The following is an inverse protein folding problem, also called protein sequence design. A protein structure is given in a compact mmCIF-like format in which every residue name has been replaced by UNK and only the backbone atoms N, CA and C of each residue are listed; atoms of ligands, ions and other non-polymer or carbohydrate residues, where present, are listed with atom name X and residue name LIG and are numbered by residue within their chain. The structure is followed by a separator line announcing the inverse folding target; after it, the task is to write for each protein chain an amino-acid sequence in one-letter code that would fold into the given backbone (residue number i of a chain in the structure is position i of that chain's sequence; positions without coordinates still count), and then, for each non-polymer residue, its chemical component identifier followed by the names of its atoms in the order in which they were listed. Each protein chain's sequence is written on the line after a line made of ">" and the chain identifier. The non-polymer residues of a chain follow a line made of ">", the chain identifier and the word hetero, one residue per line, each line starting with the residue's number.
data_IF_157414290387
#
_entry.id   IF_157414290387
#
_cell.length_a   1.000
_cell.length_b   1.000
_cell.length_c   1.000
_cell.angle_alpha   90.00
_cell.angle_beta   90.00
_cell.angle_gamma   90.00
#
_symmetry.space_group_name_H-M   'P 1'
#
loop_
_entity.id
_entity.type
_entity.pdbx_description
1 polymer ?
#
# COMPACT_ATOMS: atom_id res chain seq x y z
N UNK A 1 -13.20 -10.47 10.48
CA UNK A 1 -13.39 -9.71 8.83
C UNK A 1 -11.71 -9.86 8.79
N UNK A 2 -10.99 -10.07 8.46
CA UNK A 2 -9.19 -10.55 8.27
C UNK A 2 -8.88 -9.02 7.50
N UNK A 3 -7.73 -8.70 8.01
CA UNK A 3 -7.08 -7.40 7.52
C UNK A 3 -5.41 -7.87 7.76
N UNK A 4 -4.70 -6.85 7.54
CA UNK A 4 -3.44 -7.18 7.23
C UNK A 4 -3.18 -5.67 7.75
N UNK A 5 -1.55 -5.96 7.94
CA UNK A 5 -1.06 -4.58 8.71
C UNK A 5 -0.28 -3.88 7.64
N UNK A 6 -0.10 -2.62 7.48
CA UNK A 6 -0.36 -1.74 6.54
C UNK A 6 0.50 -0.39 7.17
N UNK A 7 1.87 -0.46 6.61
CA UNK A 7 2.60 0.73 7.14
C UNK A 7 3.38 1.37 5.55
N UNK A 8 3.22 2.91 5.51
CA UNK A 8 3.68 3.24 4.20
C UNK A 8 5.04 4.27 4.28
N UNK A 9 5.57 4.63 3.87
CA UNK A 9 7.05 4.85 4.76
C UNK A 9 7.75 5.96 3.29
N UNK A 10 7.69 7.04 3.27
CA UNK A 10 7.73 8.20 2.07
C UNK A 10 8.91 8.70 2.66
N UNK A 11 9.80 8.48 2.02
CA UNK A 11 11.51 8.70 2.03
C UNK A 11 11.65 8.53 3.96
N UNK A 12 12.05 9.32 4.90
CA UNK A 12 12.20 8.94 6.21
C UNK A 12 11.39 8.99 7.26
N UNK A 13 10.26 8.91 6.80
CA UNK A 13 9.12 8.89 7.97
C UNK A 13 8.01 8.28 7.60
N UNK A 14 7.23 7.97 8.41
CA UNK A 14 5.81 6.99 8.27
C UNK A 14 4.68 7.84 7.75
N UNK A 15 3.97 7.58 6.59
CA UNK A 15 2.95 8.58 5.85
C UNK A 15 1.48 8.36 6.37
N UNK A 16 1.72 6.34 6.99
CA UNK A 16 0.64 6.09 7.21
C UNK A 16 0.56 4.60 8.21
N UNK A 17 0.46 4.57 9.05
CA UNK A 17 0.40 3.21 9.80
C UNK A 17 -0.62 2.43 10.23
N UNK A 18 -1.41 1.04 10.07
CA UNK A 18 -2.53 0.55 10.47
C UNK A 18 -3.05 -0.58 9.66
N UNK A 19 -4.01 -0.66 10.35
CA UNK A 19 -4.41 -2.07 10.11
C UNK A 19 -5.24 -1.59 8.12
N UNK A 20 -5.30 -3.02 7.38
CA UNK A 20 -6.05 -2.61 5.94
C UNK A 20 -6.51 -3.65 5.61
N UNK A 21 -8.03 -3.50 4.75
CA UNK A 21 -8.61 -5.01 4.02
C UNK A 21 -8.17 -5.25 2.66
N UNK A 22 -7.89 -4.05 2.17
CA UNK A 22 -7.29 -4.30 0.74
C UNK A 22 -6.44 -3.25 0.25
N UNK A 23 -5.70 -3.32 -0.47
CA UNK A 23 -5.01 -2.49 -0.61
C UNK A 23 -4.23 -2.83 -2.57
N UNK A 24 -4.97 -1.51 -2.97
CA UNK A 24 -4.51 -1.53 -4.59
C UNK A 24 -3.28 -0.54 -4.94
N UNK A 25 -2.24 -1.02 -5.42
CA UNK A 25 -1.24 -0.09 -5.66
C UNK A 25 -0.88 -0.48 -7.16
N UNK A 26 -0.39 1.12 -8.07
CA UNK A 26 0.33 1.20 -9.20
C UNK A 26 1.48 0.40 -9.17
N UNK A 27 1.85 -0.91 -10.33
CA UNK A 27 2.68 -1.95 -10.45
C UNK A 27 3.35 -0.93 -12.06
N UNK A 28 4.74 -1.66 -12.64
CA UNK A 28 4.99 -1.71 -13.91
C UNK A 28 3.88 -2.22 -14.60
N UNK A 29 3.29 -3.06 -14.40
CA UNK A 29 2.41 -3.97 -15.29
C UNK A 29 1.09 -3.96 -15.17
N UNK A 30 1.01 -2.98 -14.69
CA UNK A 30 -0.59 -2.65 -14.14
C UNK A 30 -1.18 -2.17 -12.74
N UNK A 31 -2.22 -2.43 -12.12
CA UNK A 31 -2.32 -2.46 -10.72
C UNK A 31 -2.45 -3.86 -10.08
N UNK A 32 -2.20 -3.85 -8.45
CA UNK A 32 -1.71 -5.07 -8.48
C UNK A 32 -2.70 -4.68 -7.10
N UNK A 33 -3.64 -6.25 -6.75
CA UNK A 33 -4.33 -5.67 -5.44
C UNK A 33 -3.93 -6.73 -4.38
N UNK A 34 -4.00 -6.24 -3.37
CA UNK A 34 -3.24 -7.05 -1.74
C UNK A 34 -4.47 -7.34 -1.13
N UNK A 35 -4.36 -8.38 -0.62
CA UNK A 35 -5.77 -9.20 0.42
C UNK A 35 -5.45 -9.43 1.49
N UNK A 36 -5.43 -9.31 2.75
CA UNK A 36 -5.32 -10.52 3.82
C UNK A 36 -4.69 -11.67 3.37
N UNK A 37 -3.52 -12.28 3.93
CA UNK A 37 -2.69 -13.13 3.94
C UNK A 37 -2.09 -13.65 2.15
N UNK A 38 -1.91 -12.93 1.67
CA UNK A 38 -0.91 -12.60 0.86
C UNK A 38 0.00 -13.36 0.57
N UNK A 39 0.81 -13.93 -0.58
CA UNK A 39 1.73 -14.43 -0.35
C UNK A 39 2.69 -13.50 0.32
N UNK A 40 4.36 -13.96 0.53
CA UNK A 40 4.99 -13.42 0.75
C UNK A 40 5.89 -12.69 -0.42
N UNK A 41 6.07 -11.30 -0.87
CA UNK A 41 6.86 -10.97 -2.09
C UNK A 41 7.33 -9.61 -2.33
N UNK A 42 8.35 -8.85 -3.44
CA UNK A 42 8.24 -7.77 -3.11
C UNK A 42 7.42 -7.44 -4.43
N UNK A 43 7.05 -6.29 -4.15
CA UNK A 43 6.43 -5.94 -5.55
C UNK A 43 7.12 -4.34 -6.03
N UNK A 44 7.41 -4.27 -7.10
CA UNK A 44 7.79 -2.54 -7.58
C UNK A 44 6.63 -1.84 -7.65
N UNK A 45 6.64 -0.67 -7.01
CA UNK A 45 5.40 0.52 -7.09
C UNK A 45 5.77 1.70 -8.31
N UNK A 46 5.28 1.76 -9.13
CA UNK A 46 5.38 3.00 -9.68
C UNK A 46 4.84 4.45 -9.67
N UNK A 47 5.28 5.52 -9.88
CA UNK A 47 4.34 6.69 -9.82
C UNK A 47 2.86 6.42 -10.17
N UNK A 48 1.93 6.83 -8.73
CA UNK A 48 0.95 6.79 -9.35
C UNK A 48 -0.23 6.95 -8.26
N UNK A 49 -1.38 6.57 -8.26
CA UNK A 49 -2.47 6.55 -7.19
C UNK A 49 -2.84 4.72 -6.28
N UNK A 50 -2.26 4.96 -5.18
CA UNK A 50 -2.79 4.05 -4.46
C UNK A 50 -4.45 3.53 -4.01
N UNK A 51 -4.45 2.79 -3.68
CA UNK A 51 -6.28 2.89 -3.22
C UNK A 51 -6.59 1.73 -1.67
N UNK A 52 -6.65 2.31 -0.89
CA UNK A 52 -6.50 1.35 0.73
C UNK A 52 -7.90 1.57 1.21
N UNK A 53 -8.32 0.18 1.36
CA UNK A 53 -9.98 0.40 2.08
C UNK A 53 -9.74 -0.16 3.66
N UNK A 54 -9.89 1.05 4.48
CA UNK A 54 -9.50 1.09 5.66
C UNK A 54 -10.37 -0.23 6.76
N UNK A 55 -11.76 0.44 6.30
CA UNK A 55 -12.77 -0.01 7.35
C UNK A 55 -14.03 -0.43 5.50
N UNK A 56 -15.09 -1.76 5.78
CA UNK A 56 -15.54 -1.66 4.79
C UNK A 56 -16.70 -0.57 4.00
N UNK A 57 -16.12 -0.46 2.91
CA UNK A 57 -16.50 0.80 1.85
C UNK A 57 -15.82 2.05 2.15
N UNK A 58 -14.70 2.05 2.87
CA UNK A 58 -14.15 3.52 3.21
C UNK A 58 -12.91 3.32 2.67
N UNK A 59 -12.72 4.02 1.50
CA UNK A 59 -11.65 3.84 0.33
C UNK A 59 -10.73 5.26 0.71
N UNK A 60 -9.81 5.20 1.34
CA UNK A 60 -8.72 6.42 0.76
C UNK A 60 -7.54 6.15 -0.17
N UNK A 61 -7.35 7.14 -0.59
CA UNK A 61 -6.68 7.39 -1.69
C UNK A 61 -5.35 8.13 -1.70
N UNK A 62 -4.10 7.36 -2.01
CA UNK A 62 -2.92 7.74 -2.00
C UNK A 62 -1.97 8.01 -3.33
N UNK A 63 -1.45 9.41 -3.10
CA UNK A 63 -0.44 9.69 -4.36
C UNK A 63 0.98 9.18 -4.07
N UNK A 64 1.55 7.99 -4.72
CA UNK A 64 2.82 7.84 -4.19
C UNK A 64 3.44 7.89 -5.33
N UNK A 65 4.99 8.31 -4.79
CA UNK A 65 6.34 8.52 -5.90
C UNK A 65 6.59 6.84 -5.87
N UNK A 66 7.42 6.39 -6.68
CA UNK A 66 8.24 4.85 -6.69
C UNK A 66 8.79 4.65 -5.84
N UNK A 67 8.87 3.23 -5.48
CA UNK A 67 9.56 2.61 -4.81
C UNK A 67 8.96 0.70 -4.77
N UNK A 68 9.17 0.30 -3.42
CA UNK A 68 8.42 -0.87 -3.39
C UNK A 68 7.71 -1.34 -2.39
N UNK A 69 6.94 -2.44 -2.59
CA UNK A 69 5.71 -3.17 -1.70
C UNK A 69 6.53 -4.35 -1.47
N UNK A 70 6.54 -4.41 0.31
CA UNK A 70 7.23 -5.44 0.59
C UNK A 70 5.83 -6.56 1.41
N UNK A 71 5.99 -7.61 0.86
CA UNK A 71 4.59 -8.50 1.61
C UNK A 71 5.31 -9.74 2.51
N UNK A 72 5.27 -9.23 3.95
CA UNK A 72 5.83 -10.09 5.06
C UNK A 72 4.57 -10.80 5.93
N UNK A 73 4.21 -12.23 6.00
CA UNK A 73 3.48 -12.77 6.97
C UNK A 73 2.56 -11.55 7.33
N UNK A 74 1.53 -10.91 6.92
CA UNK A 74 0.79 -10.57 6.65
C UNK A 74 0.81 -9.39 6.94
N UNK A 75 2.13 -8.48 6.55
CA UNK A 75 2.04 -7.41 6.91
C UNK A 75 2.92 -6.27 5.76
N UNK A 76 2.10 -5.55 5.06
CA UNK A 76 2.86 -4.70 3.65
C UNK A 76 3.63 -3.79 4.06
N UNK A 77 4.93 -3.01 3.97
CA UNK A 77 5.34 -2.22 3.98
C UNK A 77 5.79 -1.63 2.58
N UNK A 78 5.12 -0.79 2.63
CA UNK A 78 5.24 0.62 0.89
C UNK A 78 6.93 1.57 1.56
N UNK A 79 7.64 1.63 0.56
CA UNK A 79 8.97 2.20 0.56
C UNK A 79 9.01 3.07 -0.24
N UNK A 80 8.67 4.46 -0.07
CA UNK A 80 8.30 4.78 -1.50
C UNK A 80 8.85 6.50 -1.45
N UNK A 81 8.80 7.10 -2.57
CA UNK A 81 9.73 8.46 -2.68
C UNK A 81 9.15 9.19 -1.60
N UNK A 82 8.05 9.18 -2.25
CA UNK A 82 6.60 10.21 -1.65
C UNK A 82 5.63 9.86 -1.11
N UNK A 83 4.75 9.96 -0.45
CA UNK A 83 3.35 9.74 -0.33
C UNK A 83 2.77 11.14 0.19
N UNK A 84 1.06 11.21 -0.59
CA UNK A 84 0.28 12.52 -0.61
C UNK A 84 -0.97 11.96 -0.27
N UNK A 85 -1.83 12.88 0.52
CA UNK A 85 -3.29 12.73 0.03
C UNK A 85 -3.29 13.45 -0.77
N UNK A 86 -4.36 13.03 -2.06
CA UNK A 86 -4.43 13.91 -3.43
C UNK A 86 -5.66 15.11 -2.73
N UNK A 87 -5.79 16.29 -3.73
CA UNK A 87 -6.74 17.14 -3.14
C UNK A 87 -7.90 16.81 -3.56
#
# INVERSE_FOLDING_TARGET
>A
MDTFGLKIIASDRVFYEGRCRKLVIPAPDGEKGILPNHENMVIAVKIGMARMEIEEGNWVEVALGRGFAEVVNNRVTLLVDTAEKPE
#
